data_IF_684935600663
#
_entry.id   IF_684935600663
#
_cell.length_a   1.000
_cell.length_b   1.000
_cell.length_c   1.000
_cell.angle_alpha   90.00
_cell.angle_beta   90.00
_cell.angle_gamma   90.00
#
_symmetry.space_group_name_H-M   'P 1'
#
loop_
_entity.id
_entity.type
_entity.pdbx_description
1 polymer ?
#
# COMPACT_ATOMS: atom_id res chain seq x y z
N UNK A 1 -14.38 29.82 -13.20
CA UNK A 1 -13.55 28.52 -12.78
C UNK A 1 -12.98 28.42 -11.47
N UNK A 2 -13.08 29.38 -11.09
CA UNK A 2 -12.71 28.75 -9.19
C UNK A 2 -13.60 27.80 -9.03
N UNK A 3 -14.70 27.42 -9.36
CA UNK A 3 -15.70 26.63 -8.98
C UNK A 3 -15.09 24.98 -9.01
N UNK A 4 -14.56 24.36 -9.68
CA UNK A 4 -13.92 23.29 -9.96
C UNK A 4 -13.48 22.49 -9.33
N UNK A 5 -12.39 23.55 -8.78
CA UNK A 5 -11.57 23.39 -7.79
C UNK A 5 -11.71 23.13 -5.84
N UNK A 6 -12.85 23.86 -5.94
CA UNK A 6 -13.21 24.06 -4.83
C UNK A 6 -14.16 22.84 -4.08
N UNK A 7 -15.15 22.61 -5.90
CA UNK A 7 -15.85 21.43 -5.55
C UNK A 7 -15.19 19.71 -5.33
N UNK A 8 -13.80 19.71 -5.98
CA UNK A 8 -13.48 17.96 -5.95
C UNK A 8 -12.24 18.33 -4.38
N UNK A 9 -12.49 19.24 -3.50
CA UNK A 9 -11.64 19.46 -2.18
C UNK A 9 -12.96 19.10 -1.32
N UNK A 10 -13.83 19.85 -1.85
CA UNK A 10 -15.49 19.68 -1.00
C UNK A 10 -16.28 18.27 -0.77
N UNK A 11 -16.11 17.94 -2.23
CA UNK A 11 -16.49 16.21 -2.71
C UNK A 11 -15.56 15.41 -1.60
N UNK A 12 -14.59 15.51 -1.30
CA UNK A 12 -13.84 14.82 -0.73
C UNK A 12 -14.06 14.99 0.86
N UNK A 13 -14.78 15.88 1.08
CA UNK A 13 -14.69 16.19 2.57
C UNK A 13 -15.88 15.57 2.50
N UNK A 14 -17.21 15.40 2.26
CA UNK A 14 -18.67 15.85 2.08
C UNK A 14 -19.03 14.08 1.63
N UNK A 15 -17.95 13.37 1.16
CA UNK A 15 -17.86 11.92 0.91
C UNK A 15 -17.71 11.02 2.07
N UNK A 16 -16.66 12.01 3.38
CA UNK A 16 -16.05 11.05 4.21
C UNK A 16 -16.55 11.17 5.16
N UNK A 17 -17.83 12.56 5.90
CA UNK A 17 -18.59 12.87 6.88
C UNK A 17 -20.11 12.38 6.71
N UNK A 18 -20.49 12.04 5.19
CA UNK A 18 -22.10 11.38 4.59
C UNK A 18 -22.50 10.33 5.04
N UNK A 19 -21.46 9.38 5.95
CA UNK A 19 -22.12 7.77 5.95
C UNK A 19 -22.32 7.41 7.21
N UNK A 20 -23.52 8.07 7.10
CA UNK A 20 -24.60 7.63 8.21
C UNK A 20 -25.33 6.77 7.75
N UNK A 21 -25.54 5.58 8.02
CA UNK A 21 -26.54 4.19 7.85
C UNK A 21 -25.75 3.10 8.16
N UNK A 22 -26.14 1.75 9.39
CA UNK A 22 -27.17 1.33 9.89
C UNK A 22 -26.93 0.62 10.78
N UNK A 23 -27.55 0.96 12.30
CA UNK A 23 -28.16 -0.55 12.81
C UNK A 23 -29.24 -0.47 13.15
N UNK A 24 -29.78 -1.62 13.17
CA UNK A 24 -31.09 -2.20 14.47
C UNK A 24 -30.03 -3.03 15.61
N UNK A 25 -30.67 -2.51 16.60
CA UNK A 25 -30.99 -3.00 18.32
C UNK A 25 -31.39 -4.33 18.23
N UNK A 26 -30.67 -5.26 18.64
CA UNK A 26 -31.44 -6.36 20.19
C UNK A 26 -30.69 -6.53 21.56
N UNK A 27 -31.49 -5.86 22.48
CA UNK A 27 -31.27 -6.43 23.87
C UNK A 27 -31.38 -7.74 23.82
N UNK A 28 -30.20 -8.21 24.72
CA UNK A 28 -30.80 -9.13 25.89
C UNK A 28 -29.65 -8.99 26.63
N UNK A 29 -30.31 -8.86 28.11
CA UNK A 29 -30.09 -9.14 28.83
C UNK A 29 -29.75 -10.19 29.53
N UNK A 30 -29.13 -10.82 30.02
CA UNK A 30 -28.97 -12.10 31.29
C UNK A 30 -27.57 -12.51 32.35
N UNK A 31 -27.67 -11.88 33.60
CA UNK A 31 -26.88 -12.53 34.70
C UNK A 31 -25.69 -13.15 34.55
N UNK A 32 -25.18 -12.04 35.41
CA UNK A 32 -23.97 -12.33 36.48
C UNK A 32 -24.63 -13.78 37.33
N UNK A 33 -23.29 -14.54 37.45
CA UNK A 33 -23.48 -15.50 38.89
C UNK A 33 -22.22 -15.09 39.79
N UNK A 34 -22.88 -15.32 41.29
CA UNK A 34 -22.01 -14.93 42.42
C UNK A 34 -20.98 -15.25 42.70
N UNK A 35 -20.34 -14.34 43.54
CA UNK A 35 -19.14 -14.77 44.23
C UNK A 35 -19.53 -16.43 45.34
N UNK A 36 -18.98 -17.04 45.48
CA UNK A 36 -18.24 -17.57 46.89
C UNK A 36 -17.26 -17.84 47.08
N UNK A 37 -16.73 -18.16 48.45
CA UNK A 37 -15.62 -17.48 49.25
C UNK A 37 -14.17 -17.93 49.34
N UNK A 38 -13.67 -16.91 49.69
CA UNK A 38 -12.19 -17.24 50.28
C UNK A 38 -12.17 -18.79 50.99
N UNK A 39 -11.02 -19.40 51.21
CA UNK A 39 -10.82 -20.63 52.04
C UNK A 39 -9.23 -20.65 51.60
N UNK A 40 -7.89 -19.97 52.66
CA UNK A 40 -6.35 -20.91 52.81
C UNK A 40 -6.34 -20.82 54.17
N UNK A 41 -5.59 -21.34 55.08
CA UNK A 41 -4.12 -22.42 54.68
C UNK A 41 -4.56 -23.51 55.36
N UNK A 42 -3.44 -24.54 54.88
CA UNK A 42 -2.74 -25.56 55.59
C UNK A 42 -1.70 -25.93 54.46
N UNK A 43 -0.14 -25.79 55.41
CA UNK A 43 1.55 -25.92 54.69
C UNK A 43 1.68 -27.04 54.58
N UNK A 44 2.80 -26.82 54.06
CA UNK A 44 4.22 -27.85 53.67
C UNK A 44 3.91 -29.02 53.29
N UNK A 45 4.38 -30.07 52.50
CA UNK A 45 6.04 -30.34 52.82
C UNK A 45 6.30 -30.82 51.72
N UNK A 46 7.97 -31.27 51.52
CA UNK A 46 8.54 -31.02 50.39
C UNK A 46 8.31 -32.38 50.06
N UNK A 47 8.85 -33.01 48.59
CA UNK A 47 9.25 -33.49 48.05
C UNK A 47 9.67 -33.19 46.51
N UNK A 48 11.21 -33.84 46.41
CA UNK A 48 12.03 -33.32 45.08
C UNK A 48 11.08 -34.73 44.19
N UNK A 49 11.34 -34.60 43.17
CA UNK A 49 11.11 -35.22 41.86
C UNK A 49 12.70 -36.14 41.63
N UNK A 50 12.97 -37.48 41.50
CA UNK A 50 14.38 -38.53 41.06
C UNK A 50 14.91 -37.67 39.46
N UNK A 51 15.80 -37.74 38.93
CA UNK A 51 16.65 -37.85 37.95
C UNK A 51 16.47 -38.90 37.13
N UNK A 52 16.17 -39.09 36.01
CA UNK A 52 16.41 -40.16 35.07
C UNK A 52 17.83 -39.99 34.78
N UNK A 53 18.25 -41.41 35.01
CA UNK A 53 19.67 -41.85 34.67
C UNK A 53 19.79 -41.87 33.09
N UNK A 54 21.13 -41.29 32.60
CA UNK A 54 22.03 -41.85 31.43
C UNK A 54 21.75 -43.30 31.18
N UNK A 55 21.92 -43.41 29.87
CA UNK A 55 22.25 -44.73 29.13
C UNK A 55 21.10 -45.58 28.71
N UNK A 56 22.01 -46.21 27.33
CA UNK A 56 21.04 -47.26 26.60
C UNK A 56 19.94 -46.47 26.19
N UNK A 57 19.91 -46.56 24.32
CA UNK A 57 20.01 -47.32 23.74
C UNK A 57 19.81 -46.65 22.17
N UNK A 58 20.89 -46.77 21.21
CA UNK A 58 21.05 -46.37 20.03
C UNK A 58 20.20 -47.55 18.84
N UNK A 59 19.03 -46.46 18.30
CA UNK A 59 18.15 -47.77 17.24
C UNK A 59 18.72 -47.31 16.08
N UNK A 60 19.49 -48.30 15.05
CA UNK A 60 19.50 -48.45 14.08
C UNK A 60 18.69 -47.62 12.94
N UNK A 61 19.57 -46.85 11.62
CA UNK A 61 19.24 -46.33 10.81
C UNK A 61 19.40 -47.18 9.22
N UNK A 62 18.42 -48.06 8.55
CA UNK A 62 19.23 -48.71 7.76
C UNK A 62 19.76 -47.71 6.65
N UNK A 63 20.93 -48.26 5.99
CA UNK A 63 21.37 -47.41 4.89
C UNK A 63 20.56 -48.68 3.79
N UNK A 64 20.10 -48.15 2.65
CA UNK A 64 19.97 -48.98 1.68
C UNK A 64 20.59 -47.75 0.36
N UNK A 65 21.83 -48.36 -0.68
CA UNK A 65 22.00 -47.38 -1.67
C UNK A 65 21.12 -48.34 -2.26
N UNK A 66 21.10 -47.24 -3.89
CA UNK A 66 21.45 -47.41 -5.04
C UNK A 66 20.55 -46.15 -5.38
N UNK A 67 21.88 -45.59 -6.69
CA UNK A 67 21.59 -44.54 -7.68
C UNK A 67 20.64 -45.22 -8.92
N UNK A 68 20.38 -44.09 -9.57
CA UNK A 68 19.11 -44.29 -11.01
C UNK A 68 18.95 -42.92 -11.45
N UNK A 69 19.60 -42.19 -12.09
CA UNK A 69 19.30 -41.25 -13.36
C UNK A 69 18.55 -41.56 -14.10
N UNK A 70 17.16 -40.98 -13.67
CA UNK A 70 16.10 -40.87 -15.33
C UNK A 70 15.20 -39.63 -14.86
N UNK A 71 15.20 -38.73 -15.66
CA UNK A 71 14.05 -38.27 -17.21
C UNK A 71 13.37 -37.29 -16.18
N UNK A 72 13.70 -35.24 -16.70
CA UNK A 72 12.68 -34.75 -16.05
C UNK A 72 11.54 -34.91 -17.56
N UNK A 73 10.04 -35.85 -16.71
CA UNK A 73 9.13 -35.46 -17.78
C UNK A 73 7.91 -34.34 -16.83
N UNK A 74 7.98 -33.32 -17.34
CA UNK A 74 6.95 -32.10 -16.77
C UNK A 74 5.27 -32.38 -16.90
N UNK A 75 5.06 -33.25 -17.64
CA UNK A 75 3.97 -33.05 -18.63
C UNK A 75 2.72 -33.66 -18.66
N UNK A 76 2.45 -34.85 -17.92
CA UNK A 76 1.86 -36.17 -18.33
C UNK A 76 1.12 -36.68 -17.36
N UNK A 77 1.49 -36.37 -15.99
CA UNK A 77 0.61 -37.20 -14.76
C UNK A 77 -0.85 -36.17 -14.91
N UNK A 78 -1.84 -36.76 -15.20
CA UNK A 78 -3.40 -36.68 -14.67
C UNK A 78 -3.61 -37.24 -13.11
N UNK A 79 -3.29 -36.29 -12.63
CA UNK A 79 -4.14 -36.71 -10.24
C UNK A 79 -4.81 -37.78 -11.11
N UNK A 80 -4.62 -39.02 -10.00
CA UNK A 80 -5.53 -40.23 -10.26
C UNK A 80 -6.18 -39.71 -9.19
N UNK A 81 -7.61 -39.89 -8.89
CA UNK A 81 -8.25 -39.68 -7.93
C UNK A 81 -8.16 -40.31 -6.74
N UNK A 82 -7.87 -39.77 -5.62
CA UNK A 82 -8.19 -39.54 -4.29
C UNK A 82 -8.85 -41.38 -4.42
N UNK A 83 -7.78 -42.16 -4.01
CA UNK A 83 -8.24 -43.20 -3.83
C UNK A 83 -7.90 -43.12 -2.05
N UNK A 84 -9.27 -43.58 -1.35
CA UNK A 84 -9.10 -43.50 0.27
C UNK A 84 -8.74 -44.66 0.59
N UNK A 85 -7.45 -44.95 0.85
CA UNK A 85 -6.85 -45.62 1.65
C UNK A 85 -6.91 -45.30 3.09
N UNK A 86 -7.80 -46.13 3.82
CA UNK A 86 -7.31 -46.23 5.32
C UNK A 86 -7.04 -44.91 6.37
N UNK A 87 -8.24 -44.29 6.13
CA UNK A 87 -8.21 -43.07 7.32
C UNK A 87 -6.93 -43.24 8.27
N UNK A 88 -6.36 -42.90 8.60
CA UNK A 88 -5.07 -42.46 9.54
C UNK A 88 -5.46 -40.81 9.58
N UNK A 89 -6.73 -40.15 10.52
CA UNK A 89 -6.27 -39.28 10.64
C UNK A 89 -5.09 -38.69 11.61
N UNK A 90 -4.34 -38.31 10.54
CA UNK A 90 -3.08 -37.32 10.51
C UNK A 90 -3.99 -36.44 11.78
N UNK A 91 -4.51 -36.50 13.09
CA UNK A 91 -4.47 -35.44 14.24
C UNK A 91 -3.12 -34.44 13.92
N UNK A 92 -2.95 -33.61 13.47
CA UNK A 92 -1.99 -33.14 13.54
C UNK A 92 -1.51 -32.65 14.66
N UNK A 93 -0.67 -33.45 15.18
CA UNK A 93 0.01 -33.35 16.46
C UNK A 93 0.44 -31.47 16.95
N UNK A 94 -0.57 -31.32 17.76
CA UNK A 94 -0.07 -30.03 18.51
C UNK A 94 0.96 -30.27 19.14
N UNK A 95 1.89 -29.65 18.11
CA UNK A 95 3.79 -29.77 19.11
C UNK A 95 3.53 -28.74 20.10
N UNK A 96 2.82 -29.11 21.27
CA UNK A 96 2.99 -27.63 22.18
C UNK A 96 4.67 -27.38 22.54
N UNK A 97 5.55 -28.01 22.02
CA UNK A 97 7.47 -27.85 22.38
C UNK A 97 7.55 -26.51 21.44
N UNK A 98 7.41 -26.59 20.16
CA UNK A 98 7.35 -25.33 19.28
C UNK A 98 6.26 -23.98 19.55
N UNK A 99 6.66 -22.84 20.29
CA UNK A 99 6.15 -22.29 20.43
C UNK A 99 6.39 -21.13 19.43
N UNK A 100 6.09 -20.45 18.88
CA UNK A 100 5.99 -18.92 17.77
C UNK A 100 6.87 -17.65 18.72
N UNK A 101 8.26 -17.89 18.42
CA UNK A 101 9.05 -16.45 19.26
C UNK A 101 7.56 -15.29 19.75
N UNK A 102 7.80 -14.38 20.53
CA UNK A 102 7.25 -13.82 21.25
C UNK A 102 6.92 -12.66 20.38
N UNK A 103 7.91 -11.86 19.57
CA UNK A 103 8.18 -10.85 18.30
C UNK A 103 7.00 -11.58 17.31
N UNK A 104 6.96 -12.54 16.80
CA UNK A 104 6.68 -13.24 15.32
C UNK A 104 5.05 -13.54 15.70
N UNK A 105 4.43 -13.35 17.07
CA UNK A 105 3.17 -13.76 17.11
C UNK A 105 2.20 -12.46 16.65
N UNK A 106 1.12 -13.20 15.90
CA UNK A 106 -0.04 -11.82 15.32
C UNK A 106 -0.44 -10.81 16.17
N UNK A 107 -0.71 -11.26 17.57
CA UNK A 107 -1.30 -10.44 18.71
C UNK A 107 0.03 -8.93 18.96
N UNK A 108 1.33 -9.29 18.82
CA UNK A 108 2.25 -8.73 19.44
C UNK A 108 2.58 -7.94 18.09
N UNK A 109 2.57 -8.02 16.94
CA UNK A 109 2.57 -7.37 15.43
C UNK A 109 1.78 -7.09 15.60
N UNK A 110 0.17 -7.06 16.14
CA UNK A 110 -1.39 -5.83 16.27
C UNK A 110 -0.29 -4.80 17.26
N UNK A 111 0.00 -5.13 18.44
CA UNK A 111 0.11 -3.76 19.37
C UNK A 111 1.52 -3.79 18.90
N UNK A 112 2.44 -3.55 18.01
CA UNK A 112 3.55 -2.79 17.42
C UNK A 112 2.80 -2.12 16.31
N UNK A 113 1.90 -2.50 15.69
CA UNK A 113 1.31 -1.82 14.84
C UNK A 113 0.52 -0.62 15.31
N UNK A 114 -0.52 -0.43 16.44
CA UNK A 114 -0.78 0.03 17.42
C UNK A 114 0.10 1.31 17.67
N UNK A 115 1.11 1.10 18.15
CA UNK A 115 2.20 1.75 18.83
C UNK A 115 3.14 2.82 17.33
N UNK A 116 3.36 2.35 16.22
CA UNK A 116 3.97 3.13 15.28
C UNK A 116 3.04 4.24 14.72
N UNK A 117 4.08 5.64 14.31
CA UNK A 117 3.18 6.63 14.71
C UNK A 117 2.39 6.87 13.09
N UNK A 118 2.99 5.98 12.21
CA UNK A 118 1.76 6.13 11.09
C UNK A 118 0.30 5.25 10.81
N UNK A 119 0.69 4.06 11.69
CA UNK A 119 0.03 3.18 11.20
C UNK A 119 -1.47 3.08 12.54
N UNK A 120 -0.90 3.55 13.44
CA UNK A 120 -1.77 3.62 14.94
C UNK A 120 -3.00 5.03 14.32
N UNK A 121 -3.00 5.77 13.70
CA UNK A 121 -3.90 6.30 12.81
C UNK A 121 -4.99 5.87 12.66
N UNK A 122 -5.14 4.68 12.09
CA UNK A 122 -6.44 4.21 11.84
C UNK A 122 -7.34 3.66 13.10
N UNK A 123 -6.35 3.75 14.34
CA UNK A 123 -7.47 3.36 15.00
C UNK A 123 -8.19 4.58 15.41
N UNK A 124 -7.84 5.68 15.34
CA UNK A 124 -8.43 7.06 15.36
C UNK A 124 -10.27 6.61 14.66
N UNK A 125 -10.74 7.81 15.38
CA UNK A 125 -12.17 8.04 14.33
C UNK A 125 -11.83 8.47 13.28
N UNK A 126 -13.07 8.19 11.99
CA UNK A 126 -13.02 8.78 10.73
C UNK A 126 -12.37 10.10 10.76
N UNK A 127 -12.50 11.12 11.48
CA UNK A 127 -11.86 12.72 11.35
C UNK A 127 -10.85 13.10 11.70
N UNK A 128 -9.78 12.19 12.84
CA UNK A 128 -8.40 12.23 13.30
C UNK A 128 -7.85 11.92 12.03
N UNK A 129 -8.24 10.38 11.34
CA UNK A 129 -7.47 9.89 10.13
C UNK A 129 -7.71 10.70 8.84
N UNK A 130 -8.56 11.23 8.38
CA UNK A 130 -8.67 12.14 7.52
C UNK A 130 -8.31 13.67 7.75
N UNK A 131 -7.91 13.89 9.21
CA UNK A 131 -7.47 15.46 9.36
C UNK A 131 -5.55 15.09 8.91
N UNK A 132 -5.34 13.90 9.60
CA UNK A 132 -3.99 13.28 9.36
C UNK A 132 -3.26 13.22 7.50
N UNK A 133 -4.48 12.99 6.89
CA UNK A 133 -4.61 12.56 5.59
C UNK A 133 -4.37 13.99 4.58
N UNK A 134 -5.04 14.84 5.59
CA UNK A 134 -5.59 16.35 4.75
C UNK A 134 -4.20 17.14 4.92
N UNK A 135 -3.33 16.63 6.17
CA UNK A 135 -2.07 17.43 6.50
C UNK A 135 -0.90 16.46 5.41
N UNK A 136 -1.06 15.66 5.41
CA UNK A 136 0.06 15.00 4.28
C UNK A 136 -0.11 15.98 2.90
N UNK A 137 -1.21 15.79 2.56
CA UNK A 137 -1.96 15.97 1.48
C UNK A 137 -1.44 17.67 1.12
N UNK A 138 -1.61 18.24 1.95
CA UNK A 138 -1.37 19.91 2.07
C UNK A 138 0.18 19.93 1.82
N UNK A 139 1.18 19.11 2.65
CA UNK A 139 2.46 19.30 3.25
C UNK A 139 2.72 18.67 0.84
N UNK A 140 2.52 17.57 0.37
CA UNK A 140 2.75 17.45 -0.41
C UNK A 140 2.28 18.06 -2.03
N UNK A 141 1.36 18.84 -1.41
CA UNK A 141 0.83 20.10 -2.67
C UNK A 141 1.63 21.39 -2.27
N UNK A 142 1.65 21.52 -0.94
CA UNK A 142 3.37 23.02 -0.85
C UNK A 142 4.21 22.72 -1.55
N UNK A 143 4.76 21.41 -2.36
CA UNK A 143 5.59 21.01 -2.85
C UNK A 143 5.68 20.96 -3.96
N UNK A 144 4.04 20.20 -4.61
CA UNK A 144 3.97 20.09 -6.15
C UNK A 144 3.64 21.67 -6.82
N UNK A 145 2.93 22.14 -6.32
CA UNK A 145 2.25 23.54 -6.26
C UNK A 145 3.31 24.19 -7.22
N UNK A 146 4.71 24.80 -6.56
CA UNK A 146 5.95 25.03 -7.38
C UNK A 146 6.48 24.12 -8.57
N UNK A 147 6.55 23.10 -8.81
CA UNK A 147 6.53 22.31 -9.92
C UNK A 147 5.80 22.60 -11.13
N UNK A 148 4.80 22.44 -10.43
CA UNK A 148 3.19 22.74 -11.68
C UNK A 148 3.47 24.10 -12.29
N UNK A 149 3.57 25.07 -11.25
CA UNK A 149 3.85 26.51 -11.54
C UNK A 149 5.27 26.73 -12.64
N UNK A 150 6.05 26.04 -12.43
CA UNK A 150 7.19 26.30 -13.24
C UNK A 150 6.85 24.92 -14.78
N UNK A 151 6.77 24.44 -14.54
CA UNK A 151 5.93 23.61 -15.73
C UNK A 151 5.42 24.06 -16.71
N UNK A 152 4.15 24.28 -16.12
CA UNK A 152 3.19 25.28 -16.75
C UNK A 152 3.22 27.21 -16.58
N UNK A 153 3.59 27.85 -17.00
CA UNK A 153 3.75 29.02 -16.57
C UNK A 153 2.68 29.80 -17.59
N UNK A 154 2.10 30.64 -16.71
CA UNK A 154 0.92 31.55 -16.85
C UNK A 154 -0.74 30.49 -17.66
N UNK A 155 -0.15 29.41 -17.17
CA UNK A 155 -1.36 28.35 -17.33
C UNK A 155 -1.77 27.94 -16.18
N UNK A 156 -2.52 28.45 -15.05
CA UNK A 156 -2.99 27.95 -14.36
C UNK A 156 -3.78 27.03 -13.43
N UNK A 157 -4.57 26.56 -14.33
CA UNK A 157 -5.48 25.89 -14.15
C UNK A 157 -4.44 24.00 -14.69
N UNK A 158 -3.75 24.30 -15.88
CA UNK A 158 -2.76 23.05 -16.00
C UNK A 158 -2.35 22.91 -15.05
N UNK A 159 -1.29 24.43 -14.38
CA UNK A 159 -0.05 23.94 -13.39
C UNK A 159 -0.98 23.04 -12.19
N UNK A 160 -2.65 23.81 -11.33
CA UNK A 160 -3.02 23.24 -10.41
C UNK A 160 -3.42 21.64 -10.69
N UNK A 161 -3.81 21.31 -11.69
CA UNK A 161 -4.25 19.79 -11.92
C UNK A 161 -3.32 18.99 -12.02
N UNK A 162 -1.67 19.16 -12.56
CA UNK A 162 -0.14 19.18 -12.38
C UNK A 162 -0.10 19.02 -10.85
N UNK A 163 -0.24 19.93 -10.11
CA UNK A 163 0.30 19.52 -8.53
C UNK A 163 -0.82 18.98 -7.82
N UNK A 164 -1.90 18.85 -8.42
CA UNK A 164 -3.11 17.93 -7.73
C UNK A 164 -2.97 16.51 -8.27
N UNK A 165 -2.47 16.00 -8.91
CA UNK A 165 -1.91 14.88 -9.09
C UNK A 165 -0.34 14.17 -8.35
N UNK A 166 0.38 15.14 -8.51
CA UNK A 166 1.15 14.89 -7.81
C UNK A 166 1.12 14.48 -5.97
N UNK A 167 -0.03 15.94 -5.46
CA UNK A 167 -0.27 15.44 -4.16
C UNK A 167 -1.05 14.69 -3.87
N UNK A 168 -2.01 13.99 -5.05
CA UNK A 168 -2.82 12.74 -4.47
C UNK A 168 -1.75 11.55 -4.71
N UNK A 169 -1.09 11.77 -5.28
CA UNK A 169 -0.10 10.68 -5.80
C UNK A 169 0.38 9.75 -4.60
N UNK A 170 1.40 11.20 -3.76
CA UNK A 170 1.75 10.78 -2.12
C UNK A 170 0.52 10.24 -1.21
N UNK A 171 -0.71 10.76 -1.71
CA UNK A 171 -1.51 10.87 -0.27
C UNK A 171 -2.09 9.01 -1.05
N UNK A 172 -2.04 8.58 -2.12
CA UNK A 172 -1.92 7.01 -2.59
C UNK A 172 -1.00 5.99 -2.36
N UNK A 173 -0.19 6.60 -2.59
CA UNK A 173 1.15 5.78 -1.54
C UNK A 173 0.70 5.40 -0.40
N UNK A 174 0.77 6.81 0.61
CA UNK A 174 0.64 6.48 2.07
C UNK A 174 -0.41 5.48 2.09
N UNK A 175 -1.98 5.91 1.55
CA UNK A 175 -3.34 4.89 1.59
C UNK A 175 -2.91 3.31 1.43
N UNK A 176 -2.16 3.61 0.38
CA UNK A 176 -1.74 1.82 0.50
C UNK A 176 -0.86 1.02 1.05
N UNK A 177 -0.04 2.22 1.99
CA UNK A 177 1.02 1.71 2.75
C UNK A 177 0.28 1.12 4.16
N UNK A 178 -0.96 2.25 4.13
CA UNK A 178 -1.67 2.03 5.86
C UNK A 178 -2.52 0.61 5.30
N UNK A 179 -3.37 0.49 4.02
CA UNK A 179 -3.82 -0.61 4.12
C UNK A 179 -3.07 -1.95 4.43
N UNK A 180 -2.20 -1.73 3.51
CA UNK A 180 -1.04 -3.28 3.22
C UNK A 180 -0.75 -3.99 4.55
N UNK A 181 -0.18 -2.92 5.45
CA UNK A 181 0.12 -3.20 6.99
C UNK A 181 -1.44 -3.80 7.80
N UNK A 182 -2.36 -2.82 7.82
CA UNK A 182 -3.52 -3.46 8.51
C UNK A 182 -3.84 -4.34 8.20
N UNK A 183 -4.02 -4.77 6.60
CA UNK A 183 -4.71 -6.06 6.10
C UNK A 183 -4.34 -7.36 6.43
N UNK A 184 -2.18 -6.63 6.48
CA UNK A 184 -1.52 -7.98 6.45
C UNK A 184 -1.61 -9.05 8.19
N UNK A 185 -1.81 -7.79 9.23
CA UNK A 185 -2.43 -8.42 10.58
C UNK A 185 -3.50 -8.85 10.23
N UNK A 186 -4.36 -8.34 9.72
CA UNK A 186 -5.90 -8.99 9.76
C UNK A 186 -5.64 -10.55 9.38
N UNK A 187 -4.82 -10.64 7.99
CA UNK A 187 -4.66 -12.03 7.47
C UNK A 187 -4.62 -12.82 9.04
N UNK A 188 -3.12 -12.52 9.17
CA UNK A 188 -2.68 -13.64 10.02
C UNK A 188 -3.31 -13.92 11.36
N UNK A 189 -3.95 -12.58 12.30
CA UNK A 189 -5.15 -12.68 13.53
C UNK A 189 -6.06 -13.81 12.87
N UNK A 190 -6.91 -13.76 11.63
CA UNK A 190 -7.33 -14.84 11.38
C UNK A 190 -6.96 -16.18 10.67
N UNK A 191 -5.59 -16.41 10.65
CA UNK A 191 -5.15 -17.55 10.10
C UNK A 191 -5.34 -18.56 11.61
N UNK A 192 -5.45 -20.04 11.25
CA UNK A 192 -5.28 -20.80 11.82
C UNK A 192 -4.08 -21.19 11.77
N UNK A 193 -3.03 -21.17 10.88
CA UNK A 193 -1.59 -21.60 10.79
C UNK A 193 -1.14 -20.51 10.61
N UNK A 194 0.21 -20.38 11.35
CA UNK A 194 0.94 -19.30 11.43
C UNK A 194 2.77 -19.57 11.06
N UNK A 195 2.85 -19.09 9.99
CA UNK A 195 4.29 -19.30 8.94
C UNK A 195 5.34 -18.12 10.81
N UNK A 196 6.26 -18.95 10.78
CA UNK A 196 7.47 -18.20 11.78
C UNK A 196 8.69 -18.51 11.27
N UNK A 197 9.84 -17.84 11.63
CA UNK A 197 11.20 -18.14 11.15
C UNK A 197 11.75 -18.64 12.73
N UNK A 198 12.56 -20.05 12.75
CA UNK A 198 13.16 -20.55 13.75
C UNK A 198 14.05 -20.52 13.82
N UNK A 199 15.29 -20.20 13.35
CA UNK A 199 16.33 -20.17 13.15
C UNK A 199 16.81 -19.55 11.53
N UNK A 200 17.26 -18.41 11.56
CA UNK A 200 18.19 -18.33 9.94
C UNK A 200 17.45 -18.36 8.95
N UNK A 201 18.20 -17.78 8.12
CA UNK A 201 17.48 -17.34 6.43
C UNK A 201 16.91 -18.94 5.54
N UNK A 202 16.50 -19.90 5.86
CA UNK A 202 15.94 -21.13 5.40
C UNK A 202 15.36 -22.34 6.00
N UNK A 203 14.93 -21.58 7.53
CA UNK A 203 14.04 -22.31 8.18
C UNK A 203 12.70 -21.95 8.55
N UNK A 204 11.51 -21.67 7.92
CA UNK A 204 10.07 -21.72 7.91
C UNK A 204 9.42 -22.50 8.62
N UNK A 205 8.84 -22.17 10.04
CA UNK A 205 7.89 -23.20 10.56
C UNK A 205 6.60 -22.95 10.73
N UNK A 206 5.63 -23.90 10.57
CA UNK A 206 4.18 -23.39 10.66
C UNK A 206 3.94 -23.74 12.43
N UNK A 207 3.12 -22.76 12.73
CA UNK A 207 2.68 -23.69 13.46
C UNK A 207 1.03 -23.23 14.44
N UNK A 208 0.37 -24.41 14.73
CA UNK A 208 -1.17 -24.29 14.60
C UNK A 208 -1.58 -23.24 16.33
N UNK A 209 -2.76 -22.24 15.87
CA UNK A 209 -2.87 -21.58 16.89
C UNK A 209 -3.77 -22.25 18.06
N UNK A 210 -4.01 -22.49 19.13
CA UNK A 210 -4.62 -23.40 19.91
C UNK A 210 -5.85 -22.57 20.05
N UNK A 211 -6.69 -23.42 20.31
CA UNK A 211 -8.24 -23.00 20.37
C UNK A 211 -8.59 -22.00 21.34
N UNK A 212 -7.84 -21.54 22.22
CA UNK A 212 -8.09 -20.31 23.20
C UNK A 212 -7.38 -19.28 23.01
N UNK A 213 -6.06 -19.14 21.92
CA UNK A 213 -5.56 -17.79 21.43
C UNK A 213 -6.14 -18.02 19.92
N UNK A 214 -6.43 -19.07 19.05
CA UNK A 214 -7.68 -18.57 17.76
C UNK A 214 -8.60 -17.65 18.59
N UNK A 215 -9.41 -17.98 19.32
CA UNK A 215 -10.96 -17.20 19.40
C UNK A 215 -10.71 -15.94 20.01
N UNK A 216 -9.50 -15.70 20.97
CA UNK A 216 -9.05 -14.48 20.93
C UNK A 216 -8.39 -13.74 19.83
N UNK A 217 -7.50 -14.07 19.30
CA UNK A 217 -7.24 -13.29 18.06
C UNK A 217 -8.41 -12.81 16.99
N UNK A 218 -9.49 -14.40 16.36
CA UNK A 218 -10.67 -13.78 15.85
C UNK A 218 -11.38 -12.63 16.55
N UNK A 219 -11.85 -12.91 17.84
CA UNK A 219 -12.17 -11.95 18.28
C UNK A 219 -11.16 -10.26 18.57
N UNK A 220 -10.38 -10.63 18.41
CA UNK A 220 -9.72 -8.70 18.65
C UNK A 220 -9.67 -8.45 16.73
N UNK A 221 -9.87 -9.44 15.73
CA UNK A 221 -9.58 -9.48 14.12
C UNK A 221 -11.04 -8.26 14.07
N UNK A 222 -12.42 -9.24 14.30
CA UNK A 222 -13.18 -9.12 14.12
C UNK A 222 -13.78 -7.61 14.33
N UNK A 223 -13.44 -7.23 16.21
CA UNK A 223 -13.89 -6.26 16.76
C UNK A 223 -12.59 -4.65 16.55
N UNK A 224 -11.51 -4.94 16.30
CA UNK A 224 -10.71 -4.13 16.70
C UNK A 224 -10.60 -3.28 14.76
N UNK A 225 -9.55 -4.71 14.18
CA UNK A 225 -8.52 -4.66 13.39
C UNK A 225 -9.38 -4.54 11.90
N UNK A 226 -10.28 -5.23 11.81
CA UNK A 226 -11.76 -5.13 10.82
C UNK A 226 -12.26 -4.06 10.07
N UNK A 227 -12.65 -3.21 11.17
CA UNK A 227 -13.04 -2.15 11.17
C UNK A 227 -12.47 -0.85 10.91
N UNK A 228 -10.84 -1.12 11.20
CA UNK A 228 -10.31 0.06 10.85
C UNK A 228 -9.55 -0.47 9.01
N UNK A 229 -9.55 -1.73 9.05
CA UNK A 229 -9.48 -1.53 7.25
C UNK A 229 -10.26 -1.52 6.71
N UNK A 230 -11.90 -1.44 6.74
CA UNK A 230 -12.97 -1.49 6.04
C UNK A 230 -13.22 0.51 5.80
N UNK A 231 -12.53 0.87 7.06
CA UNK A 231 -12.31 2.69 6.85
C UNK A 231 -11.14 3.02 6.02
N UNK A 232 -9.79 2.11 5.90
CA UNK A 232 -9.08 2.70 5.34
C UNK A 232 -9.32 1.96 3.72
N UNK A 233 -9.64 0.91 3.49
CA UNK A 233 -10.30 0.56 1.82
C UNK A 233 -11.75 1.74 1.61
N UNK A 234 -12.21 2.07 2.26
CA UNK A 234 -13.06 3.57 1.90
C UNK A 234 -12.51 4.69 1.72
N UNK A 235 -11.36 5.21 2.72
CA UNK A 235 -10.14 6.01 2.15
C UNK A 235 -9.69 5.81 1.00
N UNK A 236 -8.97 4.53 0.62
CA UNK A 236 -8.02 4.39 -0.39
C UNK A 236 -9.26 4.33 -1.80
N UNK A 237 -10.49 4.00 -1.76
CA UNK A 237 -11.13 3.93 -3.00
C UNK A 237 -11.48 5.33 -3.41
N UNK A 238 -11.86 6.15 -2.57
CA UNK A 238 -12.02 7.82 -2.20
C UNK A 238 -11.03 8.21 -2.93
N UNK A 239 -9.67 7.93 -2.11
CA UNK A 239 -8.32 8.73 -2.85
C UNK A 239 -8.16 8.33 -4.40
N UNK A 240 -7.97 6.93 -4.59
CA UNK A 240 -8.32 6.59 -5.97
C UNK A 240 -9.16 7.09 -6.71
N UNK A 241 -10.34 7.09 -6.59
CA UNK A 241 -11.40 7.58 -7.40
C UNK A 241 -10.85 8.95 -7.70
N UNK A 242 -10.60 9.85 -6.56
CA UNK A 242 -10.36 11.48 -7.07
C UNK A 242 -9.07 11.38 -7.80
N UNK A 243 -8.34 10.65 -7.77
CA UNK A 243 -7.24 10.64 -8.61
C UNK A 243 -6.89 10.43 -9.76
N UNK A 244 -7.99 9.41 -10.11
CA UNK A 244 -8.55 8.97 -11.55
C UNK A 244 -9.19 9.72 -12.29
N UNK A 245 -9.96 10.49 -11.44
CA UNK A 245 -10.62 11.74 -11.72
C UNK A 245 -9.54 12.93 -12.03
N UNK A 246 -9.04 13.48 -11.26
CA UNK A 246 -7.72 14.50 -11.41
C UNK A 246 -7.20 14.38 -12.83
N UNK A 247 -6.42 12.78 -13.51
CA UNK A 247 -6.18 12.57 -14.27
C UNK A 247 -6.74 12.84 -15.24
N UNK A 248 -7.99 12.20 -15.60
CA UNK A 248 -9.15 12.08 -16.58
C UNK A 248 -9.06 13.98 -16.86
N UNK A 249 -9.25 14.73 -15.98
CA UNK A 249 -10.01 15.91 -16.28
C UNK A 249 -8.37 17.14 -16.54
N UNK A 250 -7.08 16.78 -16.08
CA UNK A 250 -5.51 16.94 -16.71
C UNK A 250 -5.97 16.99 -18.25
N UNK A 251 -6.52 15.60 -18.70
CA UNK A 251 -6.27 14.85 -20.06
C UNK A 251 -7.57 15.76 -20.85
N UNK A 252 -8.45 16.40 -20.27
CA UNK A 252 -9.41 17.04 -20.76
C UNK A 252 -9.00 18.62 -20.99
N UNK A 253 -8.42 19.01 -19.77
CA UNK A 253 -7.28 20.21 -20.20
C UNK A 253 -6.11 20.59 -21.13
N UNK A 254 -5.68 19.63 -21.12
CA UNK A 254 -4.26 19.13 -21.68
C UNK A 254 -4.35 19.20 -22.83
N UNK A 255 -4.32 19.18 -24.13
CA UNK A 255 -4.49 18.82 -25.30
C UNK A 255 -3.44 17.57 -25.49
N UNK A 256 -3.86 16.66 -26.63
CA UNK A 256 -2.71 15.35 -26.72
C UNK A 256 -1.52 15.58 -27.38
N UNK A 257 -1.94 16.73 -28.46
CA UNK A 257 -0.72 17.46 -29.44
C UNK A 257 -0.43 18.67 -28.55
N UNK A 258 1.23 18.39 -28.64
CA UNK A 258 2.14 19.16 -27.85
C UNK A 258 2.35 20.47 -29.03
N UNK A 259 2.08 20.20 -30.38
CA UNK A 259 2.59 21.20 -31.33
C UNK A 259 1.08 21.45 -31.93
N UNK A 260 -0.22 21.46 -31.12
CA UNK A 260 -1.34 21.96 -30.86
C UNK A 260 -1.51 23.24 -30.78
N UNK A 261 -0.52 23.89 -30.29
CA UNK A 261 -0.19 25.52 -29.93
C UNK A 261 0.41 25.98 -31.31
N UNK A 262 0.71 25.74 -32.05
CA UNK A 262 1.75 25.65 -33.13
C UNK A 262 0.65 25.82 -34.09
N UNK A 263 -0.71 25.51 -33.82
CA UNK A 263 -1.69 26.02 -34.72
C UNK A 263 -1.49 26.82 -36.33
N UNK A 264 -2.02 26.23 -37.24
CA UNK A 264 -1.97 27.43 -38.75
C UNK A 264 -2.30 28.51 -38.29
N UNK A 265 -3.14 29.30 -36.98
CA UNK A 265 -3.22 30.70 -37.08
C UNK A 265 -2.23 30.94 -36.83
N UNK A 266 -1.34 30.58 -35.56
CA UNK A 266 -0.58 31.15 -34.41
C UNK A 266 0.70 30.83 -35.82
N UNK A 267 1.02 30.20 -36.49
CA UNK A 267 1.92 30.29 -37.60
C UNK A 267 2.00 31.11 -38.15
N UNK A 268 0.70 31.38 -38.98
CA UNK A 268 -0.22 32.71 -39.58
C UNK A 268 0.55 33.85 -39.22
N UNK A 269 0.09 34.25 -37.75
CA UNK A 269 0.54 35.39 -36.98
C UNK A 269 2.47 35.37 -36.83
N UNK A 270 2.65 34.70 -36.77
CA UNK A 270 4.36 34.44 -36.35
C UNK A 270 4.77 34.81 -37.86
N UNK A 271 4.19 34.74 -39.15
CA UNK A 271 4.36 34.83 -40.46
C UNK A 271 4.23 36.45 -40.67
N UNK A 272 3.35 36.86 -40.18
CA UNK A 272 2.82 38.02 -40.55
C UNK A 272 3.12 39.28 -39.66
N UNK A 273 3.80 38.91 -38.16
CA UNK A 273 4.39 39.64 -37.24
C UNK A 273 5.84 39.86 -37.41
N UNK A 274 6.06 40.85 -38.03
CA UNK A 274 7.71 41.83 -37.89
C UNK A 274 8.15 41.95 -37.10
N UNK A 275 7.10 42.06 -35.48
CA UNK A 275 8.19 42.42 -34.51
C UNK A 275 8.84 41.26 -33.69
N UNK A 276 8.12 40.18 -34.06
CA UNK A 276 8.49 38.72 -33.08
C UNK A 276 10.01 38.15 -33.88
N UNK A 277 9.58 38.99 -35.23
CA UNK A 277 10.74 38.50 -36.15
C UNK A 277 12.12 39.03 -35.81
N UNK A 278 11.50 40.81 -35.68
CA UNK A 278 12.88 41.10 -35.21
C UNK A 278 13.15 41.04 -33.35
N UNK A 279 12.38 40.38 -32.90
CA UNK A 279 13.00 40.45 -31.38
C UNK A 279 13.97 38.89 -31.29
N UNK A 280 13.25 38.05 -32.15
CA UNK A 280 14.12 36.62 -32.78
C UNK A 280 15.73 37.26 -33.34
N UNK A 281 15.51 38.18 -34.28
CA UNK A 281 16.72 38.69 -34.79
C UNK A 281 17.89 39.60 -33.43
N UNK A 282 17.17 40.18 -32.73
CA UNK A 282 17.50 41.17 -31.47
C UNK A 282 18.76 39.53 -30.82
N UNK A 283 17.72 39.09 -30.28
CA UNK A 283 18.24 38.10 -29.22
C UNK A 283 19.07 37.21 -29.68
N UNK A 284 19.05 36.82 -30.78
CA UNK A 284 20.35 36.22 -31.92
C UNK A 284 21.97 37.11 -32.42
N UNK A 285 21.22 38.22 -32.29
CA UNK A 285 22.51 39.56 -32.57
C UNK A 285 23.05 39.72 -30.96
N UNK A 286 22.22 40.02 -30.21
CA UNK A 286 22.75 39.96 -28.73
C UNK A 286 23.61 38.56 -27.93
N UNK A 287 23.68 37.60 -28.78
CA UNK A 287 24.70 36.49 -28.40
C UNK A 287 26.19 36.52 -29.46
N UNK A 288 26.24 37.39 -30.04
CA UNK A 288 27.41 37.84 -30.89
C UNK A 288 27.45 37.31 -32.09
N UNK A 289 26.60 36.06 -32.82
CA UNK A 289 26.75 35.83 -33.64
C UNK A 289 25.55 36.23 -34.94
N UNK A 290 26.65 36.55 -35.98
CA UNK A 290 25.36 37.26 -37.03
C UNK A 290 24.28 36.30 -37.73
N UNK A 291 23.92 35.19 -37.05
CA UNK A 291 22.98 33.86 -37.35
C UNK A 291 21.98 33.73 -37.33
N UNK A 292 21.04 33.43 -37.93
CA UNK A 292 19.68 33.45 -37.69
C UNK A 292 19.59 31.87 -36.63
N UNK A 293 18.42 32.57 -35.96
CA UNK A 293 17.61 31.71 -34.84
C UNK A 293 17.65 29.84 -35.29
N UNK A 294 17.37 29.83 -36.38
CA UNK A 294 17.07 28.38 -36.98
C UNK A 294 18.07 26.94 -36.90
N UNK A 295 19.60 28.39 -37.22
CA UNK A 295 20.88 27.32 -37.25
C UNK A 295 21.49 27.04 -36.12
N UNK A 296 20.92 27.03 -34.86
CA UNK A 296 21.36 26.17 -33.70
C UNK A 296 20.80 24.89 -33.62
N UNK A 297 19.56 24.55 -34.57
CA UNK A 297 18.77 22.98 -34.31
C UNK A 297 19.10 22.59 -35.70
N UNK A 298 19.77 21.04 -35.98
CA UNK A 298 20.43 20.46 -37.14
C UNK A 298 19.00 20.16 -37.93
N UNK A 299 17.90 19.82 -37.07
CA UNK A 299 16.34 20.17 -38.16
C UNK A 299 16.03 21.22 -38.74
N UNK A 300 16.09 22.36 -38.29
CA UNK A 300 15.61 23.91 -38.62
C UNK A 300 16.68 24.09 -39.69
N UNK A 301 18.13 24.15 -39.06
CA UNK A 301 18.92 24.12 -40.34
C UNK A 301 18.54 22.82 -41.75
N UNK A 302 18.08 21.60 -41.66
CA UNK A 302 18.33 21.14 -43.02
C UNK A 302 16.74 21.62 -43.76
N UNK A 303 15.87 21.91 -42.91
CA UNK A 303 14.74 22.16 -43.28
C UNK A 303 14.50 23.71 -44.29
N UNK A 304 15.58 24.76 -43.99
CA UNK A 304 15.68 25.83 -44.55
C UNK A 304 17.09 25.90 -45.63
N UNK A 305 17.74 24.42 -45.75
CA UNK A 305 18.66 24.51 -46.25
C UNK A 305 19.77 25.28 -46.45
N UNK A 306 20.05 25.25 -45.13
CA UNK A 306 21.54 25.57 -44.59
C UNK A 306 22.13 27.03 -44.72
N UNK A 307 21.62 27.95 -45.74
CA UNK A 307 22.39 28.59 -46.94
C UNK A 307 22.60 29.96 -46.09
N UNK A 308 22.34 30.44 -45.00
CA UNK A 308 22.77 31.46 -44.19
C UNK A 308 23.26 30.85 -42.60
N UNK A 309 23.41 29.15 -42.30
CA UNK A 309 24.12 29.37 -41.05
C UNK A 309 25.84 29.04 -41.15
N UNK A 310 26.50 29.55 -42.35
CA UNK A 310 28.19 29.31 -42.82
C UNK A 310 28.37 30.74 -42.97
N UNK A 311 27.61 31.81 -42.29
CA UNK A 311 28.76 33.23 -41.94
C UNK A 311 28.97 33.32 -40.79
#
# INVERSE_FOLDING_TARGET
MGLALANTSLLFLALITGSRAFAPSSSSSCHSPRRLPRTSPVGAVSAKPPRPREGEREEDLPEDLDGGEQGFDFLSRRRPGMQDRGGVRVRRRMDKSRTVPTDQQPFNELQELKEDPLFGWAQEDSKGLVTRLALIYAVAMAVSIPIGTTTFPNQLPEALLAANIGGLGVLLAVAIRLYSGWNYVSLRLGAEVVEYEESGWYDGSEWYKPPDIRARDEMLNNYEVQPAVDRLKAVLAAIGLGFMLTVVGFKVVVPDDPYAMLDDTYLNTLKGDDDIANDAAKKAAARGTNRPVYCESRYYQAMAGGGLCDK
#
